data_IF_051337915554
#
_entry.id   IF_051337915554
#
_cell.length_a   1.000
_cell.length_b   1.000
_cell.length_c   1.000
_cell.angle_alpha   90.00
_cell.angle_beta   90.00
_cell.angle_gamma   90.00
#
_symmetry.space_group_name_H-M   'P 1'
#
loop_
_entity.id
_entity.type
_entity.pdbx_description
1 polymer ?
#
# COMPACT_ATOMS: atom_id res chain seq x y z
N UNK A 1 19.79 32.77 17.23
CA UNK A 1 19.41 31.89 16.03
C UNK A 1 18.40 32.39 15.78
N UNK A 2 18.37 31.86 14.47
CA UNK A 2 16.98 31.93 13.07
C UNK A 2 15.82 31.12 13.51
N UNK A 3 16.00 29.88 14.21
CA UNK A 3 14.87 29.36 14.90
C UNK A 3 15.42 28.00 15.56
N UNK A 4 13.80 27.75 16.60
CA UNK A 4 14.55 26.97 18.00
C UNK A 4 13.21 26.33 18.22
N UNK A 5 13.20 24.78 18.18
CA UNK A 5 12.09 24.05 18.49
C UNK A 5 12.96 22.97 19.58
N UNK A 6 11.20 22.28 20.27
CA UNK A 6 11.62 21.27 20.98
C UNK A 6 10.65 20.46 20.53
N UNK A 7 10.68 18.72 20.57
CA UNK A 7 9.95 17.59 20.57
C UNK A 7 10.26 16.61 21.94
N UNK A 8 9.33 15.55 21.79
CA UNK A 8 9.36 14.53 22.84
C UNK A 8 9.63 13.36 22.07
N UNK A 9 9.85 11.95 22.56
CA UNK A 9 9.60 11.05 22.48
C UNK A 9 8.10 10.17 22.20
N UNK A 10 7.30 11.15 22.53
CA UNK A 10 5.47 10.37 22.59
C UNK A 10 5.13 10.01 21.72
N UNK A 11 4.55 8.80 22.09
CA UNK A 11 3.83 7.62 20.88
C UNK A 11 2.60 7.73 20.83
N UNK A 12 1.62 8.33 20.11
CA UNK A 12 0.17 7.91 20.51
C UNK A 12 -0.67 7.69 19.41
N UNK A 13 -1.59 7.28 19.11
CA UNK A 13 -2.39 6.64 18.28
C UNK A 13 -3.89 6.73 18.36
N UNK A 14 -4.71 7.25 17.33
CA UNK A 14 -6.28 7.40 17.60
C UNK A 14 -6.69 6.14 17.90
N UNK A 15 -7.51 5.67 18.60
CA UNK A 15 -7.95 4.32 18.80
C UNK A 15 -9.16 4.16 17.73
N UNK A 16 -9.28 5.09 16.79
CA UNK A 16 -10.47 5.27 15.80
C UNK A 16 -10.09 6.01 14.59
N UNK A 17 -9.89 5.71 14.31
CA UNK A 17 -9.47 6.53 12.13
C UNK A 17 -10.77 7.29 11.87
N UNK A 18 -11.88 7.00 12.15
CA UNK A 18 -13.11 7.11 11.50
C UNK A 18 -14.77 6.72 12.56
N UNK A 19 -15.16 8.15 13.11
CA UNK A 19 -16.30 8.29 13.65
C UNK A 19 -17.33 8.92 12.39
N UNK A 20 -18.23 7.68 12.08
CA UNK A 20 -19.41 8.12 11.19
C UNK A 20 -18.90 9.06 9.94
N UNK A 21 -18.72 10.24 9.93
CA UNK A 21 -18.80 11.25 9.02
C UNK A 21 -16.86 11.96 9.45
N UNK A 22 -16.74 11.81 10.23
CA UNK A 22 -15.48 12.70 10.84
C UNK A 22 -14.35 11.36 10.83
N UNK A 23 -13.22 12.01 9.88
CA UNK A 23 -11.62 11.02 9.72
C UNK A 23 -10.17 11.88 10.36
N UNK A 24 -9.92 10.76 10.50
CA UNK A 24 -8.30 11.28 11.14
C UNK A 24 -7.51 10.81 10.46
N UNK A 25 -5.99 11.80 9.62
CA UNK A 25 -5.56 11.35 9.02
C UNK A 25 -4.11 12.10 9.28
N UNK A 26 -2.65 11.44 9.27
CA UNK A 26 -1.38 12.10 9.75
C UNK A 26 -1.52 11.79 10.87
N UNK A 27 -0.73 13.28 11.51
CA UNK A 27 -0.36 13.50 12.99
C UNK A 27 -1.47 13.64 13.69
N UNK A 28 -2.65 13.88 12.85
CA UNK A 28 -4.21 14.19 14.49
C UNK A 28 -4.16 12.58 14.49
N UNK A 29 -3.66 11.42 14.02
CA UNK A 29 -4.16 9.84 14.04
C UNK A 29 -3.23 9.13 14.67
N UNK A 30 -1.65 10.05 14.78
CA UNK A 30 -0.72 9.30 15.29
C UNK A 30 0.28 10.12 15.34
N UNK A 31 1.29 10.35 16.55
CA UNK A 31 2.50 10.40 16.87
C UNK A 31 2.97 10.34 17.30
N UNK A 32 4.45 10.38 16.73
CA UNK A 32 5.72 9.45 17.24
C UNK A 32 6.84 10.12 16.82
N UNK A 33 8.02 9.50 17.51
CA UNK A 33 9.76 10.62 17.97
C UNK A 33 9.58 10.80 16.39
N UNK A 34 10.62 11.51 15.63
CA UNK A 34 10.90 11.74 14.48
C UNK A 34 12.03 10.53 13.94
N UNK A 35 12.06 9.50 14.52
CA UNK A 35 13.02 8.70 14.40
C UNK A 35 13.02 8.11 13.27
N UNK A 36 13.49 7.93 11.67
CA UNK A 36 13.73 7.61 10.49
C UNK A 36 13.02 8.53 9.61
N UNK A 37 12.53 9.40 10.04
CA UNK A 37 11.93 10.28 9.02
C UNK A 37 10.67 10.07 8.72
N UNK A 38 9.86 9.16 9.13
CA UNK A 38 8.45 8.13 8.95
C UNK A 38 7.16 8.77 9.27
N UNK A 39 7.36 10.45 10.04
CA UNK A 39 5.87 11.08 10.16
C UNK A 39 5.03 11.03 9.09
N UNK A 40 5.68 12.07 8.11
CA UNK A 40 4.92 12.87 6.75
C UNK A 40 4.67 11.75 5.46
N UNK A 41 6.20 10.50 5.74
CA UNK A 41 5.72 9.42 4.89
C UNK A 41 4.22 9.07 5.08
N UNK A 42 4.09 8.47 6.54
CA UNK A 42 2.97 8.03 6.48
C UNK A 42 1.85 8.84 6.31
N UNK A 43 1.72 9.85 6.92
CA UNK A 43 0.26 10.83 6.87
C UNK A 43 0.22 10.65 5.21
N UNK A 44 0.89 11.12 4.45
CA UNK A 44 0.83 11.23 2.68
C UNK A 44 -0.15 9.67 2.53
N UNK A 45 0.37 8.84 2.76
CA UNK A 45 -0.04 7.28 2.56
C UNK A 45 -1.44 7.24 3.44
N UNK A 46 -1.61 7.36 4.18
CA UNK A 46 -2.92 8.00 4.84
C UNK A 46 -4.16 8.66 3.64
N UNK A 47 -3.46 9.60 3.76
CA UNK A 47 -4.18 10.56 2.33
C UNK A 47 -4.76 9.96 1.35
N UNK A 48 -3.49 9.48 0.49
CA UNK A 48 -3.44 8.77 -0.82
C UNK A 48 -4.38 7.89 -0.37
N UNK A 49 -4.68 6.50 0.57
CA UNK A 49 -5.46 5.53 0.81
C UNK A 49 -7.16 5.53 0.99
N UNK A 50 -6.89 6.59 1.91
CA UNK A 50 -8.63 8.03 1.89
C UNK A 50 -8.79 8.83 0.62
N UNK A 51 -7.88 9.16 -0.08
CA UNK A 51 -8.68 10.04 -0.83
C UNK A 51 -9.55 9.36 -2.16
N UNK A 52 -9.26 7.97 -2.48
CA UNK A 52 -9.79 7.81 -3.54
C UNK A 52 -11.07 7.02 -2.90
N UNK A 53 -11.14 6.51 -1.73
CA UNK A 53 -12.17 5.83 -0.88
C UNK A 53 -13.25 6.50 -0.77
N UNK A 54 -13.10 7.78 -0.24
CA UNK A 54 -13.97 9.06 -0.11
C UNK A 54 -14.27 9.43 -1.14
N UNK A 55 -13.85 9.51 -2.42
CA UNK A 55 -14.55 10.16 -3.41
C UNK A 55 -15.19 9.00 -4.15
N UNK A 56 -15.22 7.83 -4.05
CA UNK A 56 -16.25 6.93 -4.54
C UNK A 56 -17.62 6.93 -3.11
N UNK A 57 -17.13 7.26 -2.32
CA UNK A 57 -18.48 6.71 -1.51
C UNK A 57 -19.72 8.35 -1.46
N UNK A 58 -18.71 9.35 -1.79
CA UNK A 58 -19.48 10.84 -2.01
C UNK A 58 -20.15 10.78 -3.47
N UNK A 59 -19.68 9.99 -4.24
CA UNK A 59 -20.31 9.44 -5.53
C UNK A 59 -21.03 9.01 -5.75
N UNK A 60 -21.27 8.63 -4.46
CA UNK A 60 -22.37 7.11 -4.33
C UNK A 60 -21.92 5.58 -5.27
N UNK A 61 -21.06 5.65 -5.59
CA UNK A 61 -20.02 4.26 -6.44
C UNK A 61 -20.07 3.55 -6.07
N UNK A 62 -19.43 3.26 -4.60
CA UNK A 62 -18.95 2.17 -3.72
C UNK A 62 -19.80 2.32 -2.38
N UNK A 63 -20.17 0.99 -2.03
CA UNK A 63 -21.18 1.06 -0.30
C UNK A 63 -20.07 1.86 1.24
N UNK A 64 -20.35 2.32 2.04
CA UNK A 64 -20.03 2.82 3.11
C UNK A 64 -18.64 1.90 3.99
N UNK A 65 -18.68 0.31 3.30
CA UNK A 65 -17.61 -0.22 3.82
C UNK A 65 -16.47 -0.04 3.27
N UNK A 66 -16.86 0.14 1.80
CA UNK A 66 -15.15 0.39 1.35
C UNK A 66 -14.24 1.95 2.65
N UNK A 67 -15.18 2.62 3.01
CA UNK A 67 -14.46 3.83 4.03
C UNK A 67 -14.07 2.75 5.42
N UNK A 68 -14.43 2.04 5.63
CA UNK A 68 -13.88 1.22 7.01
C UNK A 68 -13.22 0.07 6.73
N UNK A 69 -12.36 0.07 5.41
CA UNK A 69 -11.31 -0.76 4.93
C UNK A 69 -9.94 0.97 5.39
N UNK A 70 -10.51 1.65 5.23
CA UNK A 70 -9.50 2.98 5.51
C UNK A 70 -8.63 2.78 7.17
N UNK A 71 -9.45 2.77 8.02
CA UNK A 71 -9.01 2.41 9.30
C UNK A 71 -8.34 1.21 9.62
N UNK A 72 -9.09 -0.03 9.16
CA UNK A 72 -8.39 -1.64 8.81
C UNK A 72 -7.55 -1.62 8.17
N UNK A 73 -6.53 -0.72 7.52
CA UNK A 73 -5.36 -0.89 6.53
C UNK A 73 -4.44 -0.08 6.78
N UNK A 74 -4.70 0.85 7.62
CA UNK A 74 -4.14 2.19 8.01
C UNK A 74 -3.58 2.40 9.67
N UNK A 75 -4.42 1.47 10.36
CA UNK A 75 -4.12 1.88 11.63
C UNK A 75 -3.08 0.55 11.92
N UNK A 76 -3.22 -0.55 11.43
CA UNK A 76 -2.11 -1.25 11.63
C UNK A 76 -0.68 -1.00 11.16
N UNK A 77 -0.70 0.05 10.43
CA UNK A 77 0.66 0.57 9.75
C UNK A 77 1.16 1.88 10.31
N UNK A 78 0.78 2.82 11.05
CA UNK A 78 1.18 3.45 12.17
C UNK A 78 1.19 2.63 13.12
N UNK A 79 0.71 1.70 14.06
CA UNK A 79 0.71 0.89 15.07
C UNK A 79 2.29 0.28 14.98
N UNK A 80 2.57 -0.39 13.83
CA UNK A 80 4.16 -0.78 13.83
C UNK A 80 5.09 0.13 13.21
N UNK A 81 4.92 1.62 12.81
CA UNK A 81 5.61 2.36 12.87
C UNK A 81 5.91 3.16 14.46
N UNK A 82 5.00 3.29 15.07
CA UNK A 82 5.30 3.52 16.73
C UNK A 82 5.67 2.31 17.06
N UNK A 83 5.51 1.27 17.31
CA UNK A 83 6.79 0.38 17.48
C UNK A 83 7.47 0.39 16.82
N UNK A 84 8.03 0.67 15.63
CA UNK A 84 9.53 1.13 15.48
C UNK A 84 10.45 1.97 16.04
N UNK A 85 9.74 2.76 16.19
CA UNK A 85 10.17 4.25 16.44
C UNK A 85 10.19 4.24 17.92
N UNK A 86 9.66 3.28 19.14
CA UNK A 86 10.02 3.08 20.25
C UNK A 86 11.47 2.47 20.58
N UNK A 87 11.51 1.33 19.20
CA UNK A 87 13.06 0.65 19.43
C UNK A 87 13.74 1.55 19.30
N UNK A 88 13.51 2.21 18.58
CA UNK A 88 15.06 3.01 17.46
C UNK A 88 15.40 4.35 19.08
N UNK A 89 14.87 4.97 19.39
CA UNK A 89 14.77 5.28 21.11
C UNK A 89 15.05 4.54 22.01
N UNK A 90 15.15 3.15 22.64
CA UNK A 90 15.49 2.38 23.09
C UNK A 90 16.98 2.14 22.78
N UNK A 91 17.30 2.02 21.11
CA UNK A 91 18.84 1.47 21.00
C UNK A 91 19.63 2.12 20.84
N UNK A 92 19.42 3.89 21.52
CA UNK A 92 19.98 5.30 21.53
C UNK A 92 20.21 5.49 22.52
N UNK A 93 19.76 5.10 23.91
CA UNK A 93 20.33 5.20 25.28
C UNK A 93 21.56 5.12 25.07
N UNK A 94 22.42 6.09 25.94
CA UNK A 94 23.53 5.82 26.15
C UNK A 94 24.18 5.33 27.15
N UNK A 95 23.50 4.19 27.91
CA UNK A 95 23.72 3.36 28.89
C UNK A 95 24.39 2.12 28.44
N UNK A 96 25.25 1.31 29.41
CA UNK A 96 26.53 0.18 28.52
C UNK A 96 25.25 -0.94 27.85
N UNK A 97 24.16 -1.18 28.95
CA UNK A 97 23.06 -2.43 28.40
C UNK A 97 22.45 -2.19 26.79
N UNK A 98 22.13 -0.50 27.10
CA UNK A 98 21.58 0.00 25.44
C UNK A 98 22.44 -0.49 24.29
N UNK A 99 23.98 0.14 24.50
CA UNK A 99 24.90 -0.17 23.37
C UNK A 99 25.24 -1.60 23.35
N UNK A 100 25.72 -2.33 24.21
CA UNK A 100 26.07 -3.31 23.73
C UNK A 100 24.76 -4.43 22.91
N UNK A 101 23.11 -3.97 23.56
CA UNK A 101 21.97 -4.11 22.54
C UNK A 101 22.05 -3.95 21.06
N UNK A 102 22.73 -2.42 20.81
CA UNK A 102 22.68 -1.53 19.97
C UNK A 102 23.71 -2.61 18.91
N UNK A 103 24.56 -2.72 19.16
CA UNK A 103 26.09 -3.32 19.05
C UNK A 103 25.14 -4.82 18.16
N UNK A 104 24.71 -5.52 18.81
CA UNK A 104 24.38 -6.78 18.31
C UNK A 104 23.05 -6.84 17.61
N UNK A 105 22.55 -5.90 17.71
CA UNK A 105 21.50 -5.14 16.10
C UNK A 105 21.93 -5.00 14.91
N UNK A 106 23.22 -4.29 15.38
CA UNK A 106 24.27 -3.69 14.14
C UNK A 106 24.55 -4.98 13.05
N UNK A 107 25.02 -6.15 13.92
CA UNK A 107 25.59 -7.15 13.68
C UNK A 107 24.01 -7.99 12.64
N UNK A 108 23.15 -7.79 13.20
CA UNK A 108 22.07 -8.47 12.68
C UNK A 108 21.88 -7.60 10.86
N UNK A 109 22.00 -6.64 11.33
CA UNK A 109 21.61 -5.60 10.07
C UNK A 109 23.13 -5.23 9.04
N UNK A 110 23.92 -6.62 9.30
CA UNK A 110 25.19 -6.96 8.56
C UNK A 110 24.35 -8.07 7.78
N UNK A 111 23.33 -9.09 8.15
CA UNK A 111 23.13 -9.84 7.02
C UNK A 111 21.78 -9.74 6.05
N UNK A 112 21.61 -10.26 5.24
CA UNK A 112 21.08 -9.64 3.79
C UNK A 112 19.60 -9.53 4.22
N UNK A 113 19.04 -10.52 4.74
CA UNK A 113 17.62 -10.77 4.77
C UNK A 113 17.15 -9.44 5.87
N UNK A 114 17.42 -9.82 7.24
CA UNK A 114 17.34 -8.63 8.28
C UNK A 114 17.29 -6.83 7.89
N UNK A 115 18.38 -7.13 7.08
CA UNK A 115 18.58 -5.46 6.40
C UNK A 115 17.74 -5.19 5.57
N UNK A 116 17.04 -5.93 4.83
CA UNK A 116 16.15 -5.92 3.74
C UNK A 116 14.85 -5.84 4.09
N UNK A 117 14.34 -6.54 5.33
CA UNK A 117 13.35 -6.84 6.08
C UNK A 117 13.18 -5.19 6.89
N UNK A 118 14.01 -4.64 7.85
CA UNK A 118 13.91 -2.96 8.22
C UNK A 118 14.19 -2.11 6.64
N UNK A 119 14.67 -2.05 6.02
CA UNK A 119 14.70 -1.16 5.17
C UNK A 119 13.37 -1.12 4.33
N UNK A 120 12.72 -2.06 3.72
CA UNK A 120 11.48 -2.58 3.63
C UNK A 120 10.76 -1.58 4.69
N UNK A 121 10.07 -1.75 5.80
CA UNK A 121 9.50 -1.45 6.90
C UNK A 121 9.99 0.43 6.82
N UNK A 122 10.90 0.86 6.94
CA UNK A 122 11.48 2.44 7.50
C UNK A 122 10.88 2.79 5.88
N UNK A 123 11.40 2.17 4.95
CA UNK A 123 10.94 3.14 3.83
C UNK A 123 9.52 2.90 3.60
N UNK A 124 8.74 2.14 4.34
CA UNK A 124 6.94 2.09 4.01
C UNK A 124 7.00 1.13 2.46
N UNK A 125 8.06 0.43 2.07
CA UNK A 125 8.05 -0.41 0.90
C UNK A 125 7.27 -1.62 1.19
N UNK A 126 7.91 -2.33 2.67
CA UNK A 126 7.41 -3.48 2.96
C UNK A 126 5.92 -3.22 3.56
N UNK A 127 4.74 -2.17 3.45
CA UNK A 127 3.17 -2.25 3.25
C UNK A 127 2.60 -3.23 3.05
N UNK A 128 1.99 -4.18 3.30
CA UNK A 128 0.82 -4.68 3.12
C UNK A 128 -0.61 -4.95 4.33
N UNK A 129 -1.24 -4.92 3.54
CA UNK A 129 -2.33 -4.60 3.86
C UNK A 129 -3.26 -6.27 3.49
N UNK A 130 -3.90 -6.68 4.64
CA UNK A 130 -4.56 -8.24 4.70
C UNK A 130 -5.57 -8.13 3.85
N UNK A 131 -5.64 -8.42 2.63
CA UNK A 131 -6.97 -8.98 2.07
C UNK A 131 -7.31 -10.46 1.70
N UNK A 132 -6.77 -11.20 2.72
CA UNK A 132 -6.89 -12.49 2.36
C UNK A 132 -6.25 -13.52 2.15
N UNK A 133 -5.86 -14.42 1.40
CA UNK A 133 -5.25 -15.38 0.64
C UNK A 133 -4.96 -15.29 -0.34
N UNK A 134 -3.76 -15.66 -1.33
CA UNK A 134 -3.78 -15.14 -2.49
C UNK A 134 -2.73 -15.11 -3.16
N UNK A 135 -2.13 -14.49 -4.14
CA UNK A 135 -1.27 -13.97 -5.09
C UNK A 135 -0.04 -13.42 -4.08
N UNK A 136 1.48 -13.41 -4.16
CA UNK A 136 1.92 -12.68 -3.03
C UNK A 136 1.89 -11.21 -3.36
N UNK A 137 1.23 -10.72 -4.58
CA UNK A 137 1.21 -9.31 -4.70
C UNK A 137 -0.11 -8.98 -3.87
N UNK A 138 -0.82 -9.73 -3.83
CA UNK A 138 -2.67 -9.43 -3.21
C UNK A 138 -2.04 -7.90 -2.16
N UNK A 139 -2.87 -7.30 -1.43
CA UNK A 139 -2.49 -5.96 -0.79
C UNK A 139 -1.11 -5.44 -0.73
N UNK A 140 -0.16 -5.69 -1.50
CA UNK A 140 1.13 -5.08 -1.73
C UNK A 140 1.51 -3.80 -2.75
N UNK A 141 1.94 -2.87 -2.78
CA UNK A 141 2.23 -1.94 -3.36
C UNK A 141 2.88 -3.00 -4.78
N UNK A 142 2.07 -2.37 -5.59
CA UNK A 142 2.53 -2.63 -7.41
C UNK A 142 3.96 -2.35 -7.51
N UNK A 143 4.80 -2.64 -8.53
CA UNK A 143 6.27 -2.57 -9.03
C UNK A 143 6.04 -1.76 -10.22
N UNK A 144 6.47 -1.04 -10.26
CA UNK A 144 6.44 -0.17 -11.10
C UNK A 144 7.68 -0.65 -12.55
N UNK A 145 6.84 -1.53 -13.27
CA UNK A 145 7.37 -2.04 -14.31
C UNK A 145 7.43 -1.49 -15.66
N UNK A 146 8.11 -1.61 -16.88
CA UNK A 146 8.26 -1.46 -17.91
C UNK A 146 7.76 -2.44 -18.80
N UNK A 147 6.33 -1.59 -19.31
CA UNK A 147 5.42 -2.45 -19.62
C UNK A 147 5.54 -2.05 -21.41
N UNK A 148 4.81 -3.05 -22.70
CA UNK A 148 4.68 -2.68 -23.99
C UNK A 148 3.62 -3.18 -24.24
N UNK A 149 3.16 -2.03 -24.74
CA UNK A 149 1.47 -2.01 -25.08
C UNK A 149 1.54 -1.35 -26.64
N UNK A 150 0.10 -1.71 -26.82
CA UNK A 150 0.08 -1.30 -28.32
C UNK A 150 0.33 0.32 -28.72
N UNK A 151 0.40 1.14 -27.65
CA UNK A 151 0.53 2.55 -27.96
C UNK A 151 2.09 2.77 -27.77
N UNK A 152 2.98 1.47 -27.38
CA UNK A 152 4.45 1.82 -26.69
C UNK A 152 4.93 1.28 -25.71
N UNK A 153 5.87 1.83 -25.22
CA UNK A 153 6.45 1.83 -23.85
C UNK A 153 5.92 2.33 -22.43
N UNK A 154 5.97 1.98 -21.73
CA UNK A 154 5.55 3.12 -20.49
C UNK A 154 5.67 2.17 -19.03
N UNK A 155 5.50 2.91 -18.05
CA UNK A 155 5.72 2.72 -16.75
C UNK A 155 4.46 2.37 -15.80
N UNK A 156 4.79 1.00 -15.15
CA UNK A 156 3.14 1.09 -14.03
C UNK A 156 2.62 2.20 -13.49
N UNK A 157 3.89 3.07 -13.20
CA UNK A 157 3.37 4.41 -12.56
C UNK A 157 2.45 5.22 -12.91
N UNK A 158 2.76 5.43 -14.26
CA UNK A 158 2.41 6.12 -15.23
C UNK A 158 0.76 5.97 -15.82
N UNK A 159 0.18 4.52 -15.57
CA UNK A 159 -1.16 4.40 -15.39
C UNK A 159 -2.03 4.98 -14.34
N UNK A 160 -1.59 5.07 -13.52
CA UNK A 160 -1.96 5.59 -11.85
C UNK A 160 -2.16 7.07 -11.69
N UNK A 161 -1.78 7.79 -12.43
CA UNK A 161 -1.73 9.35 -12.36
C UNK A 161 -2.91 10.14 -12.71
N UNK A 162 -4.20 9.09 -13.22
CA UNK A 162 -5.21 9.88 -13.37
C UNK A 162 -6.16 9.42 -11.74
N UNK A 163 -5.66 8.66 -11.19
CA UNK A 163 -6.46 8.05 -10.05
C UNK A 163 -7.33 6.87 -10.28
N UNK A 164 -6.85 6.57 -11.23
CA UNK A 164 -8.40 5.66 -11.91
C UNK A 164 -7.81 4.22 -11.54
N UNK A 165 -8.33 3.14 -11.09
CA UNK A 165 -8.10 1.79 -10.91
C UNK A 165 -7.50 1.36 -12.47
N UNK A 166 -6.62 0.19 -12.38
CA UNK A 166 -6.29 -0.38 -13.36
C UNK A 166 -5.96 -1.59 -13.95
N UNK A 167 -6.98 -2.34 -14.38
CA UNK A 167 -6.97 -3.94 -14.82
C UNK A 167 -5.75 -4.03 -15.70
N UNK A 168 -4.44 -4.49 -15.07
CA UNK A 168 -3.40 -4.43 -16.26
C UNK A 168 -3.16 -6.40 -16.33
N UNK A 169 -3.71 -6.60 -17.51
CA UNK A 169 -3.18 -8.05 -18.54
C UNK A 169 -1.89 -8.72 -19.04
N UNK A 170 -1.05 -9.28 -18.43
CA UNK A 170 0.24 -9.27 -19.01
C UNK A 170 0.06 -11.07 -19.61
N UNK A 171 -1.09 -11.77 -19.70
CA UNK A 171 -1.28 -13.09 -20.40
C UNK A 171 -2.02 -12.46 -21.49
N UNK A 172 -3.26 -13.81 -21.72
CA UNK A 172 -3.43 -13.57 -22.99
C UNK A 172 -4.81 -13.17 -23.38
N UNK A 173 -4.35 -11.59 -24.11
CA UNK A 173 -5.45 -11.02 -24.22
C UNK A 173 -7.31 -11.37 -24.20
N UNK A 174 -8.60 -10.71 -23.76
CA UNK A 174 -9.60 -11.01 -24.15
C UNK A 174 -10.36 -12.72 -23.34
N UNK A 175 -9.66 -12.77 -21.94
CA UNK A 175 -10.23 -13.89 -21.39
C UNK A 175 -10.64 -12.87 -20.01
N UNK A 176 -10.33 -11.78 -20.02
CA UNK A 176 -11.18 -10.90 -18.81
C UNK A 176 -12.31 -10.15 -19.27
N UNK A 177 -13.47 -10.10 -18.28
CA UNK A 177 -14.34 -9.39 -19.28
C UNK A 177 -14.64 -8.70 -17.86
N UNK A 178 -14.50 -7.03 -18.27
CA UNK A 178 -14.50 -6.15 -17.06
C UNK A 178 -15.79 -4.79 -17.76
N UNK A 179 -16.86 -5.47 -18.68
CA UNK A 179 -17.55 -4.26 -19.18
C UNK A 179 -18.52 -4.01 -18.45
N UNK A 180 -19.08 -4.37 -17.66
CA UNK A 180 -19.64 -3.73 -16.49
C UNK A 180 -19.44 -2.63 -15.15
N UNK A 181 -18.04 -2.48 -15.61
CA UNK A 181 -16.91 -1.50 -14.67
C UNK A 181 -16.48 -0.72 -15.51
N UNK A 182 -16.19 -0.67 -16.49
CA UNK A 182 -15.34 0.17 -17.84
C UNK A 182 -15.41 1.58 -18.11
N UNK A 183 -16.60 2.18 -17.41
CA UNK A 183 -16.93 3.88 -16.74
C UNK A 183 -15.77 4.01 -15.83
N UNK A 184 -15.49 3.13 -14.72
CA UNK A 184 -14.34 3.41 -13.72
C UNK A 184 -13.57 2.74 -14.03
N UNK A 185 -13.21 1.30 -14.05
CA UNK A 185 -11.74 0.66 -14.19
C UNK A 185 -11.41 0.62 -15.58
N UNK A 186 -9.81 0.95 -15.80
CA UNK A 186 -9.32 1.44 -17.07
C UNK A 186 -8.65 -0.31 -17.13
N UNK A 187 -9.05 -1.38 -18.21
CA UNK A 187 -8.00 -2.24 -18.78
C UNK A 187 -7.13 -2.20 -19.68
N UNK A 188 -6.16 -2.55 -19.49
CA UNK A 188 -4.13 -2.42 -20.41
C UNK A 188 -4.06 -3.70 -20.12
N UNK A 189 -4.15 -4.17 -21.88
CA UNK A 189 -2.80 -5.66 -21.77
C UNK A 189 -1.87 -5.02 -22.46
N UNK A 190 -0.86 -5.64 -21.89
CA UNK A 190 0.69 -5.32 -22.02
C UNK A 190 1.65 -5.97 -22.12
N UNK A 191 2.54 -6.40 -22.95
CA UNK A 191 3.90 -7.48 -22.49
C UNK A 191 4.42 -7.22 -21.86
N UNK A 192 5.08 -8.30 -20.85
CA UNK A 192 6.06 -8.00 -19.92
C UNK A 192 6.90 -9.12 -19.66
N UNK A 193 8.42 -9.13 -19.89
CA UNK A 193 9.10 -10.39 -19.75
C UNK A 193 9.94 -10.20 -18.61
N UNK A 194 9.75 -9.38 -17.68
CA UNK A 194 10.89 -8.97 -16.69
C UNK A 194 10.53 -9.57 -15.27
N UNK A 195 11.71 -9.65 -14.41
CA UNK A 195 11.39 -10.53 -13.05
C UNK A 195 10.08 -9.43 -12.05
N UNK A 196 9.40 -10.36 -11.25
CA UNK A 196 8.85 -9.70 -10.40
C UNK A 196 9.37 -9.95 -9.31
N UNK A 197 9.88 -8.75 -8.69
CA UNK A 197 10.50 -8.48 -7.07
C UNK A 197 9.83 -7.61 -6.39
N UNK A 198 9.87 -8.22 -5.21
CA UNK A 198 9.13 -7.03 -4.60
C UNK A 198 9.93 -7.33 -3.14
N UNK A 199 9.89 -5.89 -2.74
CA UNK A 199 10.54 -5.11 -1.61
C UNK A 199 10.10 -6.22 -0.22
N UNK A 200 11.83 -6.70 0.28
CA UNK A 200 11.61 -8.12 1.24
C UNK A 200 10.61 -9.06 0.95
N UNK A 201 10.25 -9.53 -0.17
CA UNK A 201 9.77 -10.80 -0.31
C UNK A 201 10.43 -11.46 -1.69
N UNK A 202 11.45 -10.80 -2.55
CA UNK A 202 11.92 -10.94 -3.55
C UNK A 202 11.42 -11.54 -4.60
N UNK A 203 11.91 -11.97 -5.50
CA UNK A 203 11.10 -12.74 -6.86
C UNK A 203 9.52 -13.57 -6.18
N UNK A 204 8.77 -13.41 -6.99
CA UNK A 204 7.44 -13.88 -6.57
C UNK A 204 7.14 -14.57 -8.39
N UNK A 205 6.22 -15.06 -8.68
CA UNK A 205 5.63 -15.73 -9.59
C UNK A 205 5.29 -14.47 -10.07
N UNK A 206 5.12 -14.30 -11.71
CA UNK A 206 4.22 -13.82 -12.31
C UNK A 206 2.94 -14.15 -12.38
N UNK A 207 1.76 -13.35 -12.30
CA UNK A 207 0.37 -13.16 -12.31
C UNK A 207 0.28 -12.79 -14.04
N UNK A 208 -0.79 -13.50 -14.26
CA UNK A 208 -1.07 -13.22 -16.11
C UNK A 208 -1.91 -11.21 -15.93
N UNK A 209 -2.81 -11.71 -14.88
CA UNK A 209 -3.15 -10.11 -14.89
C UNK A 209 -3.19 -9.48 -13.20
N UNK A 210 -3.66 -8.25 -12.66
CA UNK A 210 -3.40 -8.17 -11.55
C UNK A 210 -4.64 -6.70 -11.32
N UNK A 211 -5.52 -6.21 -10.32
CA UNK A 211 -6.24 -5.72 -10.33
C UNK A 211 -5.69 -4.61 -9.21
N UNK A 212 -5.10 -3.39 -10.06
CA UNK A 212 -4.44 -2.16 -9.03
C UNK A 212 -5.56 -0.85 -8.77
N UNK A 213 -5.59 -0.80 -7.18
CA UNK A 213 -6.53 0.00 -6.58
C UNK A 213 -5.50 1.57 -7.11
N UNK A 214 -6.84 3.00 -7.29
CA UNK A 214 -5.48 4.19 -7.55
C UNK A 214 -4.75 4.56 -6.49
N UNK A 215 -4.67 4.29 -5.14
CA UNK A 215 -3.57 4.24 -4.39
C UNK A 215 -1.93 3.05 -4.70
N UNK A 216 -2.19 2.13 -5.75
CA UNK A 216 -1.52 1.47 -6.47
C UNK A 216 -1.10 0.41 -5.67
N UNK A 217 -1.79 -0.16 -4.73
CA UNK A 217 -2.22 -1.15 -3.93
C UNK A 217 -2.69 -2.43 -4.80
N UNK A 218 -2.59 -3.79 -5.02
CA UNK A 218 -3.03 -4.41 -5.80
C UNK A 218 -4.19 -5.56 -4.85
N UNK A 219 -5.53 -4.83 -5.56
CA UNK A 219 -6.64 -5.60 -5.09
C UNK A 219 -7.04 -6.95 -5.26
N UNK A 220 -6.17 -7.42 -6.62
CA UNK A 220 -6.50 -8.70 -6.89
C UNK A 220 -5.60 -9.16 -7.77
N UNK A 221 -5.14 -10.47 -7.82
CA UNK A 221 -3.75 -11.33 -9.39
C UNK A 221 -4.63 -12.21 -9.25
N UNK A 222 -4.71 -13.06 -10.33
CA UNK A 222 -5.17 -14.19 -10.92
C UNK A 222 -4.06 -14.73 -12.09
N UNK A 223 -4.27 -15.90 -12.48
CA UNK A 223 -3.33 -16.61 -13.61
C UNK A 223 -4.80 -17.14 -14.58
N UNK A 224 -5.06 -16.46 -15.56
CA UNK A 224 -5.76 -16.93 -16.23
C UNK A 224 -7.12 -17.37 -16.65
N UNK A 225 -7.55 -17.18 -15.71
CA UNK A 225 -8.81 -16.95 -15.06
C UNK A 225 -9.36 -15.80 -14.74
N UNK A 226 -11.03 -15.87 -14.59
CA UNK A 226 -11.63 -14.52 -13.93
C UNK A 226 -12.92 -15.10 -12.77
N UNK A 227 -11.57 -16.03 -12.10
CA UNK A 227 -11.88 -16.41 -10.61
C UNK A 227 -11.34 -15.32 -9.35
N UNK A 228 -12.67 -15.01 -8.90
CA UNK A 228 -12.40 -14.10 -7.55
C UNK A 228 -12.21 -12.31 -8.44
N UNK A 229 -12.39 -12.17 -9.72
CA UNK A 229 -12.09 -11.03 -10.12
C UNK A 229 -13.30 -10.44 -9.85
N UNK A 230 -14.86 -11.07 -10.22
CA UNK A 230 -15.95 -10.22 -10.26
C UNK A 230 -16.83 -9.43 -8.74
N UNK A 231 -15.80 -10.41 -7.85
CA UNK A 231 -15.62 -10.28 -6.30
C UNK A 231 -14.94 -9.16 -5.73
N UNK A 232 -14.02 -8.70 -6.06
CA UNK A 232 -12.87 -7.84 -6.12
C UNK A 232 -13.01 -6.73 -6.64
N UNK A 233 -13.55 -6.80 -8.31
CA UNK A 233 -14.47 -5.28 -8.38
C UNK A 233 -15.49 -4.88 -7.89
N UNK A 234 -16.40 -5.80 -7.48
CA UNK A 234 -17.37 -5.30 -6.89
C UNK A 234 -17.82 -4.45 -5.34
N UNK A 235 -16.12 -5.57 -4.48
CA UNK A 235 -15.83 -4.86 -3.15
C UNK A 235 -15.03 -3.51 -3.33
N UNK A 236 -14.22 -3.37 -4.37
CA UNK A 236 -13.29 -1.94 -4.11
C UNK A 236 -14.03 -0.57 -4.97
N UNK A 237 -14.48 -1.49 -6.14
CA UNK A 237 -15.13 -0.46 -7.46
C UNK A 237 -16.78 -0.31 -7.58
N UNK A 238 -17.50 -1.14 -6.74
CA UNK A 238 -18.84 -1.20 -6.42
C UNK A 238 -19.48 -1.70 -7.15
N UNK A 239 -20.85 -2.37 -7.39
CA UNK A 239 -21.47 -3.05 -7.77
C UNK A 239 -21.27 -2.96 -9.87
N UNK A 240 -21.38 -3.65 -10.59
CA UNK A 240 -21.75 -3.85 -11.94
C UNK A 240 -22.47 -2.87 -12.18
N UNK A 241 -22.52 -1.78 -13.43
CA UNK A 241 -23.07 -1.05 -14.00
C UNK A 241 -24.69 -1.70 -14.39
N UNK A 242 -26.13 -1.25 -13.74
CA UNK A 242 -27.05 -2.19 -14.74
C UNK A 242 -26.66 -1.46 -16.13
N UNK A 243 -26.87 -2.45 -16.76
CA UNK A 243 -27.19 -2.50 -18.27
C UNK A 243 -29.10 -0.90 -18.72
N UNK A 244 -28.66 -0.30 -18.78
CA UNK A 244 -29.52 0.96 -19.27
C UNK A 244 -30.46 0.69 -20.48
#
# INVERSE_FOLDING_TARGET
PTWLSRFTDMTRQATAYRDRRVLLAGDAAHIHPPMGGQGLNIGVQDAVNLGWKLAQIIKGTSPQSLLESYHAERHPVAARVLRNTMAQVALRRTDDRSKALADTVAELLGMDEPRKKIAAEVSGLGVHYDLGEGHPLLGRRMPDLDLTTAGGRLRVFTLLHDARPVLLNVGEPGRLDIASWADRVRQIDAGYAGIWDLPALGTVVSPDAVLIRPDGYVAWAGAGTQQGLVDALTTWFGPPATAG
#
